data_IF_366470181954
#
_entry.id   IF_366470181954
#
_cell.length_a   1.000
_cell.length_b   1.000
_cell.length_c   1.000
_cell.angle_alpha   90.00
_cell.angle_beta   90.00
_cell.angle_gamma   90.00
#
_symmetry.space_group_name_H-M   'P 1'
#
loop_
_entity.id
_entity.type
_entity.pdbx_description
1 polymer ?
#
# COMPACT_ATOMS: atom_id res chain seq x y z
N UNK A 1 -1.43 29.25 15.58
CA UNK A 1 -2.04 28.46 14.13
C UNK A 1 -0.32 28.04 13.85
N UNK A 2 0.77 27.99 13.97
CA UNK A 2 2.24 27.73 14.18
C UNK A 2 2.57 26.36 14.21
N UNK A 3 1.72 26.06 15.46
CA UNK A 3 1.99 24.52 16.62
C UNK A 3 2.09 23.61 15.63
N UNK A 4 0.63 23.25 15.08
CA UNK A 4 -0.07 22.50 14.50
C UNK A 4 0.97 22.08 13.28
N UNK A 5 1.16 23.00 12.22
CA UNK A 5 2.07 22.36 11.07
C UNK A 5 3.63 22.08 11.44
N UNK A 6 3.91 22.68 12.87
CA UNK A 6 5.38 22.18 12.82
C UNK A 6 5.02 20.32 13.35
N UNK A 7 4.44 20.04 14.58
CA UNK A 7 3.89 18.49 14.98
C UNK A 7 3.87 17.61 13.11
N UNK A 8 2.84 18.20 12.82
CA UNK A 8 2.58 17.60 11.21
C UNK A 8 4.02 17.34 10.25
N UNK A 9 5.05 18.18 9.79
CA UNK A 9 6.12 18.03 9.55
C UNK A 9 6.78 17.44 10.18
N UNK A 10 7.03 17.76 11.43
CA UNK A 10 8.08 16.12 12.05
C UNK A 10 7.68 14.86 11.99
N UNK A 11 6.51 14.43 11.88
CA UNK A 11 5.86 13.00 12.21
C UNK A 11 6.13 12.63 11.08
N UNK A 12 6.00 13.62 9.57
CA UNK A 12 6.16 13.02 8.45
C UNK A 12 7.32 12.30 7.90
N UNK A 13 8.40 13.21 8.77
CA UNK A 13 9.93 13.64 8.28
C UNK A 13 10.20 12.23 9.63
N UNK A 14 9.95 12.15 10.51
CA UNK A 14 10.11 11.11 11.32
C UNK A 14 9.55 9.50 10.95
N UNK A 15 8.76 9.68 10.38
CA UNK A 15 8.25 8.43 9.56
C UNK A 15 9.11 7.82 8.02
N UNK A 16 9.04 9.26 7.46
CA UNK A 16 10.50 9.21 6.43
C UNK A 16 11.27 8.61 6.70
N UNK A 17 11.91 8.81 7.54
CA UNK A 17 13.13 8.93 8.13
C UNK A 17 13.08 7.19 8.55
N UNK A 18 12.30 6.99 8.97
CA UNK A 18 12.17 4.93 9.64
C UNK A 18 12.07 4.55 8.63
N UNK A 19 11.09 4.64 7.59
CA UNK A 19 10.92 3.82 6.12
C UNK A 19 12.22 4.09 5.07
N UNK A 20 13.00 5.17 5.23
CA UNK A 20 13.91 5.11 4.54
C UNK A 20 15.26 4.16 4.95
N UNK A 21 15.77 4.30 6.20
CA UNK A 21 16.27 3.13 7.48
C UNK A 21 15.49 1.81 7.12
N UNK A 22 14.32 1.13 6.85
CA UNK A 22 14.31 0.03 7.04
C UNK A 22 14.82 -0.03 5.07
N UNK A 23 14.52 0.59 4.31
CA UNK A 23 14.87 0.14 2.93
C UNK A 23 16.65 -0.04 3.01
N UNK A 24 17.10 1.00 3.84
CA UNK A 24 18.56 1.06 3.93
C UNK A 24 19.20 -0.54 4.28
N UNK A 25 18.42 -0.84 5.33
CA UNK A 25 18.47 -2.36 5.97
C UNK A 25 18.34 -3.42 5.07
N UNK A 26 16.93 -2.94 4.29
CA UNK A 26 17.03 -4.57 3.41
C UNK A 26 18.05 -4.22 2.01
N UNK A 27 18.26 -3.41 1.72
CA UNK A 27 19.62 -3.22 0.69
C UNK A 27 20.78 -3.90 1.25
N UNK A 28 20.90 -3.13 2.70
CA UNK A 28 22.37 -3.80 3.48
C UNK A 28 22.61 -5.36 3.94
N UNK A 29 20.94 -5.72 3.82
CA UNK A 29 21.47 -7.48 3.86
C UNK A 29 21.63 -8.07 2.56
N UNK A 30 20.96 -7.96 1.88
CA UNK A 30 21.07 -8.22 -0.06
C UNK A 30 22.61 -7.74 -0.08
N UNK A 31 23.06 -6.79 0.26
CA UNK A 31 24.23 -6.50 -0.04
C UNK A 31 25.27 -8.04 0.78
N UNK A 32 25.15 -7.96 1.81
CA UNK A 32 25.77 -8.73 2.90
C UNK A 32 25.70 -10.24 1.97
N UNK A 33 24.42 -10.68 1.78
CA UNK A 33 24.31 -12.33 0.86
C UNK A 33 24.95 -12.27 -0.29
N UNK A 34 25.30 -11.03 -0.99
CA UNK A 34 25.77 -11.18 -1.87
C UNK A 34 27.83 -11.04 -2.03
N UNK A 35 27.81 -10.18 -1.16
CA UNK A 35 29.32 -10.68 -0.46
C UNK A 35 29.69 -11.64 -0.37
N UNK A 36 28.87 -12.65 0.95
CA UNK A 36 28.96 -13.86 1.33
C UNK A 36 29.20 -14.78 0.26
N UNK A 37 28.00 -14.80 -0.85
CA UNK A 37 28.08 -15.85 -2.01
C UNK A 37 29.43 -15.00 -2.75
N UNK A 38 29.96 -14.36 -3.01
CA UNK A 38 31.56 -14.09 -3.89
C UNK A 38 32.69 -14.52 -2.87
N UNK A 39 32.45 -14.35 -1.33
CA UNK A 39 33.97 -14.85 -0.69
C UNK A 39 33.87 -16.21 -0.24
N UNK A 40 32.79 -16.65 -0.85
CA UNK A 40 32.74 -18.64 -0.86
C UNK A 40 32.89 -18.72 -1.92
N UNK A 41 33.26 -17.75 -3.55
CA UNK A 41 33.12 -18.40 -4.55
C UNK A 41 31.65 -19.07 -4.89
N UNK A 42 30.81 -18.97 -4.28
CA UNK A 42 29.50 -19.35 -5.07
C UNK A 42 28.70 -19.27 -5.81
N UNK A 43 29.16 -18.87 -7.17
CA UNK A 43 29.05 -18.52 -8.24
C UNK A 43 27.27 -18.65 -8.63
N UNK A 44 26.95 -19.86 -8.26
CA UNK A 44 26.28 -20.28 -9.19
C UNK A 44 24.88 -19.74 -8.00
N UNK A 45 24.77 -19.66 -7.11
CA UNK A 45 24.35 -19.08 -6.13
C UNK A 45 23.92 -17.81 -5.87
N UNK A 46 24.64 -17.15 -5.92
CA UNK A 46 25.22 -15.75 -6.64
C UNK A 46 24.34 -15.54 -7.81
N UNK A 47 24.11 -16.02 -8.85
CA UNK A 47 23.52 -15.75 -9.93
C UNK A 47 22.15 -16.08 -9.65
N UNK A 48 21.47 -17.18 -9.30
CA UNK A 48 20.29 -17.68 -8.90
C UNK A 48 19.55 -16.41 -8.24
N UNK A 49 20.62 -15.86 -7.03
CA UNK A 49 19.91 -15.08 -6.01
C UNK A 49 19.72 -13.54 -6.42
N UNK A 50 20.78 -13.26 -7.32
CA UNK A 50 20.34 -12.27 -8.13
C UNK A 50 19.27 -11.84 -9.17
N UNK A 51 18.95 -13.27 -9.81
CA UNK A 51 18.01 -13.32 -10.75
C UNK A 51 16.74 -12.97 -10.13
N UNK A 52 16.88 -13.90 -8.88
CA UNK A 52 15.22 -13.97 -8.18
C UNK A 52 15.12 -12.63 -7.26
N UNK A 53 16.26 -12.13 -6.98
CA UNK A 53 15.64 -10.55 -6.53
C UNK A 53 15.34 -9.73 -7.38
N UNK A 54 15.76 -9.45 -8.60
CA UNK A 54 15.46 -9.24 -10.14
C UNK A 54 14.00 -9.30 -10.67
N UNK A 55 14.19 -10.78 -10.82
CA UNK A 55 12.32 -11.25 -10.97
C UNK A 55 11.34 -10.81 -10.48
N UNK A 56 11.45 -11.52 -8.68
CA UNK A 56 10.91 -10.64 -8.29
C UNK A 56 10.24 -9.54 -8.48
N UNK A 57 11.04 -8.48 -8.46
CA UNK A 57 10.65 -7.10 -8.43
C UNK A 57 9.86 -6.60 -9.92
N UNK A 58 10.69 -7.16 -10.84
CA UNK A 58 10.41 -6.80 -12.27
C UNK A 58 8.49 -6.81 -12.73
N UNK A 59 8.80 -8.87 -12.11
CA UNK A 59 7.73 -9.17 -12.42
C UNK A 59 6.22 -8.45 -11.71
N UNK A 60 6.48 -8.13 -10.35
CA UNK A 60 5.31 -7.93 -9.53
C UNK A 60 5.22 -6.17 -10.32
N UNK A 61 6.32 -5.49 -10.77
CA UNK A 61 5.95 -4.57 -11.65
C UNK A 61 5.58 -4.25 -12.73
N UNK A 62 5.51 -5.44 -13.70
CA UNK A 62 4.89 -5.62 -14.94
C UNK A 62 3.70 -6.14 -14.87
N UNK A 63 3.42 -6.65 -13.51
CA UNK A 63 1.92 -7.31 -13.22
C UNK A 63 0.88 -5.96 -12.69
N UNK A 64 1.27 -5.29 -11.86
CA UNK A 64 0.70 -3.87 -11.57
C UNK A 64 0.43 -2.97 -12.81
N UNK A 65 1.97 -2.84 -13.63
CA UNK A 65 1.05 -2.04 -14.91
C UNK A 65 0.72 -2.54 -16.22
N UNK A 66 0.18 -3.56 -16.22
CA UNK A 66 0.05 -3.97 -17.46
C UNK A 66 -1.84 -4.63 -16.88
N UNK A 67 -2.04 -4.34 -15.68
CA UNK A 67 -3.37 -4.45 -15.44
C UNK A 67 -3.99 -3.09 -15.00
N UNK A 68 -2.85 -2.19 -14.91
CA UNK A 68 -3.02 -0.73 -14.30
C UNK A 68 -3.17 0.06 -15.32
N UNK A 69 -3.05 0.40 -16.35
CA UNK A 69 -2.75 1.25 -17.26
C UNK A 69 -2.40 2.61 -16.97
N UNK A 70 -2.86 3.19 -16.13
CA UNK A 70 -2.72 4.54 -15.42
C UNK A 70 -1.36 4.52 -14.55
N UNK A 71 -0.49 5.68 -14.70
CA UNK A 71 0.96 5.30 -14.09
C UNK A 71 0.71 5.96 -12.65
N UNK A 72 -0.21 6.61 -12.70
CA UNK A 72 -0.50 7.24 -11.34
C UNK A 72 -0.98 6.55 -10.42
N UNK A 73 -2.32 5.38 -10.46
CA UNK A 73 -2.78 4.41 -9.85
C UNK A 73 -1.77 3.32 -9.94
N UNK A 74 -1.34 2.82 -10.85
CA UNK A 74 -0.40 1.82 -10.81
C UNK A 74 0.99 1.94 -9.62
N UNK A 75 1.90 3.46 -9.91
CA UNK A 75 2.26 3.51 -8.54
C UNK A 75 1.87 4.09 -7.33
N UNK A 76 0.40 4.64 -7.05
CA UNK A 76 0.20 4.11 -5.99
C UNK A 76 0.24 2.92 -5.39
N UNK A 77 -0.08 1.81 -6.32
CA UNK A 77 -0.38 0.41 -5.91
C UNK A 77 0.99 -0.31 -5.34
N UNK A 78 2.29 -0.07 -6.44
CA UNK A 78 3.46 -0.18 -6.19
C UNK A 78 4.05 0.60 -4.59
N UNK A 79 3.37 1.67 -4.16
CA UNK A 79 3.74 2.30 -3.12
C UNK A 79 3.20 1.15 -1.64
N UNK A 80 2.23 1.03 -1.66
CA UNK A 80 1.47 0.32 -1.22
C UNK A 80 1.75 -0.83 -0.91
N UNK A 81 1.67 -2.16 -1.59
CA UNK A 81 3.17 -3.28 -2.13
C UNK A 81 4.21 -2.92 -1.13
N UNK A 82 5.27 -1.54 -1.26
CA UNK A 82 6.24 -1.69 -0.16
C UNK A 82 6.17 -1.30 0.96
N UNK A 83 4.82 -0.49 1.17
CA UNK A 83 4.43 0.21 2.07
C UNK A 83 4.09 -1.59 3.31
N UNK A 84 3.24 -2.14 2.43
CA UNK A 84 2.68 -3.42 3.01
C UNK A 84 3.93 -4.10 3.94
N UNK A 85 5.23 -4.55 2.99
CA UNK A 85 6.30 -5.25 3.69
C UNK A 85 7.31 -4.81 4.97
N UNK A 86 6.58 -3.34 4.92
CA UNK A 86 7.59 -2.46 6.44
C UNK A 86 6.56 -2.93 7.31
N UNK A 87 5.09 -3.38 7.58
CA UNK A 87 4.20 -3.47 8.19
C UNK A 87 4.24 -5.03 8.69
N UNK A 88 4.85 -5.74 7.69
CA UNK A 88 4.41 -7.21 7.60
C UNK A 88 3.11 -7.99 7.42
N UNK A 89 2.53 -7.13 6.23
CA UNK A 89 1.19 -7.34 5.86
C UNK A 89 1.70 -7.49 4.01
N UNK A 90 1.21 -8.79 3.98
CA UNK A 90 0.75 -9.31 2.56
C UNK A 90 -0.34 -8.71 1.53
N UNK A 91 0.18 -7.87 1.21
CA UNK A 91 -0.91 -7.24 0.50
C UNK A 91 -0.93 -7.36 -1.37
N UNK A 92 -1.98 -7.92 -1.86
CA UNK A 92 -2.11 -7.99 -3.47
C UNK A 92 -2.87 -7.01 -4.02
N UNK A 93 -2.70 -7.40 -4.99
CA UNK A 93 -3.40 -7.15 -6.17
C UNK A 93 -3.98 -7.99 -6.80
N UNK A 94 -5.33 -8.15 -7.16
CA UNK A 94 -6.41 -9.04 -7.27
C UNK A 94 -6.13 -9.48 -8.82
N UNK A 95 -6.22 -11.03 -9.31
CA UNK A 95 -6.34 -11.06 -10.92
C UNK A 95 -7.11 -10.64 -12.20
N UNK A 96 -8.41 -10.30 -11.14
CA UNK A 96 -9.26 -10.22 -11.77
C UNK A 96 -8.96 -8.44 -11.54
N UNK A 97 -8.50 -7.69 -11.66
CA UNK A 97 -8.22 -6.45 -11.66
C UNK A 97 -7.55 -6.21 -12.61
N UNK A 98 -8.02 -4.90 -13.62
CA UNK A 98 -8.22 -4.28 -14.88
C UNK A 98 -8.56 -2.73 -15.07
N UNK A 99 -7.59 -1.77 -15.09
CA UNK A 99 -8.34 -0.79 -15.53
C UNK A 99 -8.13 -0.58 -17.49
N UNK A 100 -9.27 -0.54 -18.00
CA UNK A 100 -9.04 -0.35 -19.62
C UNK A 100 -8.69 1.08 -20.45
N UNK A 101 -9.68 2.03 -19.67
CA UNK A 101 -10.32 2.97 -20.11
C UNK A 101 -9.74 4.55 -19.49
N UNK A 102 -8.84 5.37 -20.33
CA UNK A 102 -8.63 6.35 -19.81
C UNK A 102 -9.91 6.91 -19.16
N UNK A 103 -9.71 7.77 -18.20
CA UNK A 103 -10.38 7.90 -17.19
C UNK A 103 -10.66 9.63 -17.12
N UNK A 104 -12.23 10.15 -17.71
CA UNK A 104 -12.79 11.12 -17.41
C UNK A 104 -13.52 11.30 -16.58
N UNK A 105 -14.16 10.42 -16.20
CA UNK A 105 -15.06 10.91 -14.87
C UNK A 105 -15.37 9.61 -14.39
N UNK A 106 -14.91 9.18 -12.99
CA UNK A 106 -14.04 9.89 -11.57
C UNK A 106 -12.55 10.25 -12.35
N UNK A 107 -11.89 11.14 -12.09
CA UNK A 107 -10.58 11.49 -12.77
C UNK A 107 -9.78 10.45 -11.38
N UNK A 108 -8.52 10.34 -12.59
CA UNK A 108 -7.72 9.27 -11.66
C UNK A 108 -6.98 10.10 -10.30
N UNK A 109 -7.15 10.97 -10.21
CA UNK A 109 -6.79 11.58 -8.29
C UNK A 109 -7.55 11.30 -7.55
N UNK A 110 -9.31 11.43 -8.18
CA UNK A 110 -9.77 10.33 -7.12
C UNK A 110 -10.29 8.84 -6.54
N UNK A 111 -9.82 8.41 -7.78
CA UNK A 111 -9.22 6.94 -7.59
C UNK A 111 -8.40 6.78 -6.65
N UNK A 112 -7.01 7.78 -6.42
CA UNK A 112 -5.65 7.64 -6.30
C UNK A 112 -5.94 7.72 -4.21
N UNK A 113 -7.04 8.77 -4.39
CA UNK A 113 -7.70 9.62 -3.11
C UNK A 113 -8.72 8.39 -2.21
N UNK A 114 -9.33 7.42 -2.90
CA UNK A 114 -10.13 6.72 -2.71
C UNK A 114 -9.65 5.52 -2.24
N UNK A 115 -8.85 4.72 -2.71
CA UNK A 115 -7.86 3.77 -2.84
C UNK A 115 -6.67 3.76 -1.85
N UNK A 116 -6.00 5.30 -2.03
CA UNK A 116 -5.32 5.56 -0.86
C UNK A 116 -6.03 5.08 0.49
N UNK A 117 -6.94 6.17 0.99
CA UNK A 117 -7.40 5.96 2.28
C UNK A 117 -8.17 4.45 2.88
N UNK A 118 -8.50 3.62 1.62
CA UNK A 118 -9.20 2.88 2.05
C UNK A 118 -8.19 1.55 2.35
N UNK A 119 -6.85 1.15 1.30
CA UNK A 119 -6.33 0.49 2.13
C UNK A 119 -5.33 0.83 3.16
N UNK A 120 -5.04 2.24 3.54
CA UNK A 120 -4.34 2.51 4.63
C UNK A 120 -5.29 2.17 5.56
N UNK A 121 -6.71 2.31 5.85
CA UNK A 121 -7.71 1.78 7.05
C UNK A 121 -7.08 0.27 7.24
N UNK A 122 -7.45 -0.48 6.01
CA UNK A 122 -6.82 -2.07 6.11
C UNK A 122 -5.80 -2.33 6.21
N UNK A 123 -4.18 -1.36 6.28
CA UNK A 123 -3.69 -1.75 7.19
C UNK A 123 -3.14 -1.30 8.49
N UNK A 124 -3.80 -0.05 8.98
CA UNK A 124 -4.04 0.39 10.39
C UNK A 124 -5.10 -0.72 11.18
N UNK A 125 -6.02 -1.42 10.37
CA UNK A 125 -6.58 -2.26 11.61
C UNK A 125 -6.16 -3.67 11.51
N UNK A 126 -5.14 -3.68 11.15
CA UNK A 126 -4.07 -5.49 11.02
C UNK A 126 -2.74 -5.20 12.10
N UNK A 127 -2.36 -3.45 12.23
CA UNK A 127 -0.99 -3.20 12.79
C UNK A 127 -0.68 -3.71 14.02
N UNK A 128 -2.21 -4.25 14.94
CA UNK A 128 -1.73 -4.63 15.96
C UNK A 128 -2.78 -5.89 16.42
N UNK A 129 -3.34 -6.72 14.96
CA UNK A 129 -3.87 -7.86 15.20
C UNK A 129 -2.76 -8.75 15.11
N UNK A 130 -2.70 -9.91 15.48
CA UNK A 130 -2.16 -11.61 15.94
C UNK A 130 -2.38 -12.45 15.14
N UNK A 131 -3.51 -12.25 14.24
CA UNK A 131 -4.10 -13.13 13.18
C UNK A 131 -3.09 -12.92 12.09
N UNK A 132 -3.00 -13.89 10.60
CA UNK A 132 -2.64 -13.92 9.45
C UNK A 132 -3.11 -12.08 8.91
N UNK A 133 -2.41 -11.51 8.67
CA UNK A 133 -2.14 -9.38 8.05
C UNK A 133 -2.33 -9.83 6.51
N UNK A 134 -3.33 -10.42 6.26
CA UNK A 134 -3.55 -9.88 4.57
C UNK A 134 -4.44 -8.90 4.13
N UNK A 135 -4.41 -8.20 3.22
CA UNK A 135 -5.01 -7.65 1.99
C UNK A 135 -5.08 -8.02 0.97
N UNK A 136 -5.86 -7.51 0.39
CA UNK A 136 -6.70 -7.96 -1.21
C UNK A 136 -7.25 -6.20 -1.97
N UNK A 137 -6.68 -5.95 -3.22
CA UNK A 137 -6.87 -5.08 -4.12
C UNK A 137 -7.92 -5.23 -4.71
N UNK A 138 -8.77 -5.37 -5.13
CA UNK A 138 -9.42 -5.27 -6.50
C UNK A 138 -9.91 -4.19 -7.07
N UNK A 139 -9.54 -3.92 -8.33
CA UNK A 139 -10.08 -2.83 -9.27
C UNK A 139 -10.65 -3.41 -10.39
N UNK A 140 -12.08 -2.60 -10.94
CA UNK A 140 -12.81 -3.48 -12.12
C UNK A 140 -13.66 -2.16 -12.15
N UNK A 141 -12.95 -2.72 -13.61
CA UNK A 141 -13.63 -1.19 -14.96
C UNK A 141 -14.48 -2.18 -15.58
N UNK A 142 -15.61 -1.18 -15.48
CA UNK A 142 -17.31 -2.09 -16.40
C UNK A 142 -17.48 -0.86 -17.00
N UNK A 143 -16.59 0.23 -17.69
CA UNK A 143 -17.46 1.15 -18.56
C UNK A 143 -17.65 2.26 -18.18
N UNK A 144 -18.61 1.81 -17.39
CA UNK A 144 -19.70 3.47 -16.58
C UNK A 144 -19.29 3.23 -15.30
N UNK A 145 -18.71 2.70 -14.52
CA UNK A 145 -18.28 2.54 -13.35
C UNK A 145 -17.25 1.71 -12.83
N UNK A 146 -16.34 2.47 -12.02
CA UNK A 146 -15.22 1.87 -11.37
C UNK A 146 -15.69 1.29 -10.02
N UNK A 147 -15.37 -0.22 -9.66
CA UNK A 147 -15.44 -0.33 -8.34
C UNK A 147 -13.52 -1.23 -7.68
N UNK A 148 -14.23 0.01 -6.58
CA UNK A 148 -12.91 -0.73 -6.32
C UNK A 148 -13.08 -1.07 -4.90
N UNK A 149 -12.48 -2.57 -4.33
CA UNK A 149 -12.85 -3.44 -3.47
C UNK A 149 -11.48 -3.52 -2.31
N UNK A 150 -11.42 -3.55 -1.50
CA UNK A 150 -10.48 -3.56 -0.31
C UNK A 150 -10.74 -4.64 0.68
N UNK A 151 -10.26 -5.84 0.49
CA UNK A 151 -10.54 -6.89 1.94
C UNK A 151 -9.65 -7.22 2.39
N UNK A 152 -9.37 -7.09 3.57
CA UNK A 152 -8.81 -7.53 4.82
C UNK A 152 -9.01 -8.49 5.52
N UNK A 153 -8.20 -9.14 6.45
CA UNK A 153 -8.21 -10.40 7.15
C UNK A 153 -8.69 -9.59 8.77
N UNK A 154 -8.34 -8.37 8.82
CA UNK A 154 -8.83 -7.96 10.43
C UNK A 154 -10.02 -8.18 11.13
N UNK A 155 -10.53 -7.65 12.28
CA UNK A 155 -11.19 -7.96 13.47
C UNK A 155 -12.68 -7.02 13.16
N UNK A 156 -12.91 -6.29 11.71
CA UNK A 156 -13.96 -6.20 11.21
C UNK A 156 -14.75 -5.25 11.40
N UNK A 157 -15.42 -4.53 11.52
CA UNK A 157 -16.09 -3.36 12.02
C UNK A 157 -17.24 -3.34 13.09
N UNK A 158 -17.85 -3.09 13.69
CA UNK A 158 -18.97 -3.23 14.86
C UNK A 158 -20.41 -2.68 13.80
N UNK A 159 -21.52 -3.18 13.82
CA UNK A 159 -22.73 -2.47 13.44
C UNK A 159 -22.66 -0.77 13.74
N UNK A 160 -22.42 -0.38 14.61
CA UNK A 160 -22.16 1.60 15.55
C UNK A 160 -21.47 1.87 14.69
N UNK A 161 -19.59 0.91 14.30
CA UNK A 161 -18.93 1.60 13.55
C UNK A 161 -19.25 1.76 11.65
N UNK A 162 -20.15 0.87 11.48
CA UNK A 162 -20.32 0.66 10.35
C UNK A 162 -20.91 2.13 9.30
N UNK A 163 -22.03 2.27 10.44
CA UNK A 163 -22.84 3.23 10.56
C UNK A 163 -22.50 4.60 10.25
N UNK A 164 -21.31 5.26 11.38
CA UNK A 164 -20.53 6.05 11.22
C UNK A 164 -19.87 6.54 10.59
N UNK A 165 -18.77 5.58 9.73
CA UNK A 165 -17.50 5.27 9.42
C UNK A 165 -16.95 6.69 8.25
N UNK A 166 -18.31 7.10 7.80
CA UNK A 166 -18.27 8.03 6.46
C UNK A 166 -18.67 9.62 7.72
N UNK A 167 -18.75 9.75 8.76
CA UNK A 167 -18.81 11.01 9.84
C UNK A 167 -17.62 11.64 9.43
N UNK A 168 -17.62 12.85 9.25
CA UNK A 168 -16.38 13.32 9.35
C UNK A 168 -15.69 13.24 11.08
N UNK A 169 -14.68 13.09 11.09
CA UNK A 169 -13.89 12.87 12.50
C UNK A 169 -14.25 11.81 13.28
N UNK A 170 -15.24 10.96 12.95
CA UNK A 170 -15.25 9.64 13.35
C UNK A 170 -13.96 8.23 12.94
N UNK A 171 -13.90 7.98 13.99
CA UNK A 171 -12.51 7.32 14.43
C UNK A 171 -12.24 6.67 15.66
N UNK A 172 -12.04 5.06 15.32
CA UNK A 172 -11.79 4.27 16.50
C UNK A 172 -10.52 4.81 17.12
N UNK A 173 -9.21 5.51 16.50
CA UNK A 173 -8.15 5.58 16.89
C UNK A 173 -7.37 7.03 17.24
N UNK A 174 -8.59 7.41 18.10
CA UNK A 174 -8.67 8.72 18.41
C UNK A 174 -8.53 10.66 18.04
N UNK A 175 -8.60 11.40 18.73
CA UNK A 175 -8.49 13.12 18.18
C UNK A 175 -7.13 13.25 16.75
N UNK A 176 -7.53 13.94 15.55
CA UNK A 176 -6.55 13.93 14.33
C UNK A 176 -6.61 12.46 13.45
N UNK A 177 -7.72 11.70 13.38
CA UNK A 177 -8.05 10.89 12.43
C UNK A 177 -9.65 10.77 12.39
N UNK A 178 -10.07 10.18 11.32
CA UNK A 178 -11.38 10.04 10.24
C UNK A 178 -11.58 10.83 9.67
N UNK A 179 -10.85 11.51 8.86
CA UNK A 179 -10.86 11.98 7.56
C UNK A 179 -10.87 11.68 6.27
N UNK A 180 -10.10 9.98 6.15
CA UNK A 180 -10.02 9.50 5.15
C UNK A 180 -11.25 9.10 4.33
N UNK A 181 -12.08 8.04 5.08
CA UNK A 181 -13.73 7.42 4.55
C UNK A 181 -14.51 8.81 4.42
N UNK A 182 -14.04 9.78 4.89
CA UNK A 182 -15.25 10.96 4.88
C UNK A 182 -14.89 11.74 3.51
N UNK A 183 -13.53 11.93 3.21
CA UNK A 183 -13.15 12.03 1.29
C UNK A 183 -13.69 11.16 0.81
N UNK A 184 -13.70 10.34 0.97
CA UNK A 184 -14.12 9.34 -0.33
C UNK A 184 -15.61 9.43 0.11
N UNK A 185 -16.44 9.81 0.71
CA UNK A 185 -17.68 9.92 0.23
C UNK A 185 -18.25 11.09 -0.07
N UNK A 186 -17.09 12.30 -0.76
CA UNK A 186 -16.60 13.89 -1.51
C UNK A 186 -16.71 13.42 -2.43
N UNK A 187 -15.73 12.81 -2.65
CA UNK A 187 -15.29 12.39 -4.37
C UNK A 187 -16.54 11.52 -5.02
#
# INVERSE_FOLDING_TARGET
>A
KGTYTLEATYLGFKNYSTALRAQTHEFMNKMHVIMGLIEMKAYDQLKEFTKEVAYNRQSEVNYVVTRLRDITLAGLVLGKISRSRELDIDFSLSEESELRHDLEVPSVHDLVLIAGNIIENAFDALQNFDGERIVSLSILDFDKEIVIIVEDSGPGMSESSKKNVFVRGFSSKGKGHGFGLYLVKQS
#
